data_IF_112245392853
#
_entry.id   IF_112245392853
#
_cell.length_a   1.000
_cell.length_b   1.000
_cell.length_c   1.000
_cell.angle_alpha   90.00
_cell.angle_beta   90.00
_cell.angle_gamma   90.00
#
_symmetry.space_group_name_H-M   'P 1'
#
loop_
_entity.id
_entity.type
_entity.pdbx_description
1 polymer ?
#
# COMPACT_ATOMS: atom_id res chain seq x y z
N UNK A 1 -1.12 12.50 25.86
CA UNK A 1 -1.55 11.67 25.21
C UNK A 1 -0.92 11.16 23.76
N UNK A 2 -0.09 10.27 23.56
CA UNK A 2 0.43 9.76 22.19
C UNK A 2 -0.67 9.68 21.48
N UNK A 3 -0.58 10.38 20.35
CA UNK A 3 -1.42 9.91 19.30
C UNK A 3 -1.24 8.82 18.56
N UNK A 4 -2.22 7.97 17.81
CA UNK A 4 -2.14 6.83 17.36
C UNK A 4 -1.44 7.52 16.06
N UNK A 5 -0.52 6.42 15.01
CA UNK A 5 -0.12 6.55 14.21
C UNK A 5 -1.09 5.34 13.61
N UNK A 6 -1.34 5.79 11.73
CA UNK A 6 -2.00 4.70 10.78
C UNK A 6 -0.91 4.73 9.74
N UNK A 7 -1.02 4.32 8.91
CA UNK A 7 -0.19 3.28 8.09
C UNK A 7 -1.18 3.59 6.74
N UNK A 8 -1.58 4.64 5.64
CA UNK A 8 -2.50 4.39 4.81
C UNK A 8 -1.84 3.91 3.21
N UNK A 9 -2.62 2.82 2.87
CA UNK A 9 -2.66 2.33 1.28
C UNK A 9 -3.50 1.78 0.83
N UNK A 10 -3.35 2.34 -0.34
CA UNK A 10 -4.65 2.14 -1.37
C UNK A 10 -4.40 1.84 -2.36
N UNK A 11 -5.45 0.61 -3.40
CA UNK A 11 -5.35 -0.12 -4.46
C UNK A 11 -6.50 0.44 -5.44
N UNK A 12 -5.70 1.15 -6.33
CA UNK A 12 -6.43 1.88 -7.36
C UNK A 12 -5.60 1.34 -9.04
N UNK A 13 -6.68 2.35 -9.88
CA UNK A 13 -5.75 1.80 -10.95
C UNK A 13 -7.01 2.59 -12.13
N UNK A 14 -6.54 2.66 -13.48
CA UNK A 14 -7.53 2.99 -14.57
C UNK A 14 -8.63 2.54 -14.80
N UNK A 15 -9.88 3.10 -15.22
CA UNK A 15 -10.64 2.02 -15.75
C UNK A 15 -10.61 1.53 -16.97
N UNK A 16 -10.55 0.18 -16.94
CA UNK A 16 -10.02 -0.66 -18.47
C UNK A 16 -10.69 0.27 -19.55
N UNK A 17 -9.78 0.25 -20.48
CA UNK A 17 -10.08 0.88 -21.65
C UNK A 17 -10.85 2.35 -21.93
N UNK A 18 -10.80 3.22 -20.92
CA UNK A 18 -10.73 4.37 -19.96
C UNK A 18 -9.95 5.33 -20.08
N UNK A 19 -9.69 6.65 -19.87
CA UNK A 19 -8.67 7.49 -19.65
C UNK A 19 -7.75 7.30 -18.70
N UNK A 20 -6.21 7.37 -18.91
CA UNK A 20 -5.27 7.47 -18.32
C UNK A 20 -4.93 8.38 -16.56
N UNK A 21 -6.27 9.62 -16.67
CA UNK A 21 -6.01 10.22 -15.81
C UNK A 21 -7.24 10.56 -14.82
N UNK A 22 -7.84 9.01 -15.10
CA UNK A 22 -9.04 8.43 -13.93
C UNK A 22 -8.55 7.53 -12.98
N UNK A 23 -8.54 7.52 -12.17
CA UNK A 23 -8.13 6.43 -11.24
C UNK A 23 -9.25 6.35 -10.19
N UNK A 24 -9.76 4.59 -10.16
CA UNK A 24 -10.97 4.27 -9.56
C UNK A 24 -9.95 3.60 -8.55
N UNK A 25 -10.80 4.21 -7.69
CA UNK A 25 -9.81 3.13 -6.22
C UNK A 25 -11.19 1.95 -5.81
N UNK A 26 -10.12 1.14 -5.95
CA UNK A 26 -10.54 -0.16 -5.38
C UNK A 26 -10.35 -0.84 -4.14
N UNK A 27 -9.70 -0.51 -3.20
CA UNK A 27 -9.23 -0.42 -1.99
C UNK A 27 -8.98 0.77 -1.06
N UNK A 28 -8.82 0.49 -0.19
CA UNK A 28 -8.74 1.67 0.77
C UNK A 28 -8.46 1.12 2.45
N UNK A 29 -7.28 0.88 2.75
CA UNK A 29 -6.78 0.31 4.31
C UNK A 29 -6.18 1.24 4.84
N UNK A 30 -6.83 1.64 6.24
CA UNK A 30 -5.49 2.64 7.13
C UNK A 30 -5.50 1.35 8.61
N UNK A 31 -4.28 0.71 8.79
CA UNK A 31 -3.80 0.03 9.84
C UNK A 31 -3.22 0.98 10.52
N UNK A 32 -3.88 0.91 11.82
CA UNK A 32 -3.88 1.63 13.27
C UNK A 32 -2.95 0.97 13.90
N UNK A 33 -1.55 1.65 14.24
CA UNK A 33 -0.68 1.25 15.68
C UNK A 33 -0.88 1.88 16.84
N UNK A 34 -1.04 1.34 18.11
CA UNK A 34 -1.00 2.31 19.10
C UNK A 34 0.18 1.62 19.47
N UNK A 35 1.38 3.08 20.19
CA UNK A 35 2.35 3.07 20.33
C UNK A 35 2.30 2.20 21.92
N UNK A 36 1.51 2.93 22.57
CA UNK A 36 1.89 2.28 23.74
C UNK A 36 1.29 0.59 24.40
N UNK A 37 0.65 0.51 23.94
CA UNK A 37 -0.37 -1.03 24.05
C UNK A 37 0.40 -2.00 22.39
N UNK A 38 1.08 -1.42 21.70
CA UNK A 38 1.18 -2.31 20.42
C UNK A 38 0.48 -3.04 19.55
N UNK A 39 -0.92 -2.57 20.34
CA UNK A 39 -1.44 -3.02 19.19
C UNK A 39 -2.38 -3.02 17.81
N UNK A 40 -2.43 -3.97 17.35
CA UNK A 40 -3.26 -3.27 15.59
C UNK A 40 -4.06 -3.60 15.33
N UNK A 41 -4.41 -2.34 14.39
CA UNK A 41 -6.33 -2.63 14.11
C UNK A 41 -6.36 -2.58 12.40
N UNK A 42 -6.79 -3.13 11.97
CA UNK A 42 -7.23 -2.91 10.39
C UNK A 42 -8.73 -2.88 10.24
N UNK A 43 -8.47 -1.66 9.83
CA UNK A 43 -9.69 -0.63 8.66
C UNK A 43 -9.53 -1.04 7.26
N UNK A 44 -10.33 -1.47 6.74
CA UNK A 44 -9.95 -1.79 5.03
C UNK A 44 -12.00 -1.51 4.77
N UNK A 45 -11.38 -0.75 3.15
CA UNK A 45 -12.58 -0.33 2.51
C UNK A 45 -12.77 -0.81 1.53
N UNK A 46 -13.17 -1.82 1.10
CA UNK A 46 -13.35 -2.29 -0.80
C UNK A 46 -14.30 -1.98 -1.59
N UNK A 47 -14.19 -1.43 -2.31
CA UNK A 47 -15.13 -1.16 -3.67
C UNK A 47 -15.64 -2.36 -4.69
N UNK A 48 -17.17 -2.63 -4.07
CA UNK A 48 -17.83 -3.33 -4.91
C UNK A 48 -18.72 -2.88 -5.84
N UNK A 49 -18.05 -2.14 -6.66
CA UNK A 49 -18.94 -1.37 -7.78
C UNK A 49 -18.58 -2.57 -9.27
N UNK A 50 -19.23 -2.19 -10.01
CA UNK A 50 -19.06 -3.04 -11.36
C UNK A 50 -18.91 -2.21 -12.34
N UNK A 51 -17.11 -2.32 -12.21
CA UNK A 51 -16.66 -1.60 -13.10
C UNK A 51 -15.29 -2.12 -12.89
N UNK A 52 -14.52 -2.20 -14.31
CA UNK A 52 -13.05 -3.13 -14.59
C UNK A 52 -12.23 -2.11 -14.15
N UNK A 53 -11.02 -2.04 -13.48
CA UNK A 53 -9.69 -1.63 -13.58
C UNK A 53 -8.74 -2.23 -13.77
N UNK A 54 -7.64 -1.71 -14.26
CA UNK A 54 -6.35 -1.62 -14.58
C UNK A 54 -5.49 -2.11 -13.55
N UNK A 55 -5.09 -2.88 -12.28
CA UNK A 55 -4.15 -3.22 -11.72
C UNK A 55 -2.90 -3.88 -12.33
N UNK A 56 -1.59 -2.99 -11.57
CA UNK A 56 -0.35 -2.81 -12.15
C UNK A 56 0.26 -3.33 -10.73
N UNK A 57 0.98 -4.23 -11.11
CA UNK A 57 2.16 -5.00 -10.06
C UNK A 57 3.39 -5.64 -10.56
N UNK A 58 4.09 -5.61 -9.39
CA UNK A 58 5.95 -5.45 -10.02
C UNK A 58 5.70 -6.86 -10.05
N UNK A 59 6.59 -8.06 -10.75
CA UNK A 59 7.27 -9.28 -10.04
C UNK A 59 9.17 -9.06 -9.79
N UNK A 60 8.82 -9.37 -8.94
CA UNK A 60 10.24 -8.94 -8.24
C UNK A 60 11.08 -10.70 -7.86
N UNK A 61 12.48 -10.48 -7.99
CA UNK A 61 13.05 -11.94 -7.74
C UNK A 61 13.15 -11.84 -6.04
N UNK A 62 14.19 -12.62 -5.70
CA UNK A 62 14.25 -13.33 -4.18
C UNK A 62 14.57 -12.28 -3.53
N UNK A 63 15.87 -11.15 -4.00
CA UNK A 63 16.26 -10.22 -4.07
C UNK A 63 14.96 -8.45 -3.55
N UNK A 64 13.88 -8.54 -3.74
CA UNK A 64 13.15 -8.09 -3.92
C UNK A 64 13.21 -6.92 -5.24
N UNK A 65 14.50 -7.15 -6.03
CA UNK A 65 14.49 -6.88 -7.18
C UNK A 65 13.22 -6.86 -8.34
N UNK A 66 13.06 -5.36 -8.89
CA UNK A 66 12.32 -5.73 -10.35
C UNK A 66 12.82 -6.14 -11.42
N UNK A 67 11.85 -7.28 -11.53
CA UNK A 67 12.31 -7.95 -12.51
C UNK A 67 11.33 -7.52 -14.44
N UNK A 68 10.35 -7.09 -13.63
CA UNK A 68 9.19 -6.90 -14.86
C UNK A 68 7.99 -6.22 -13.77
N UNK A 69 6.88 -5.92 -14.80
CA UNK A 69 5.72 -5.30 -14.50
C UNK A 69 4.67 -5.66 -15.21
N UNK A 70 3.64 -6.17 -14.37
CA UNK A 70 2.27 -6.94 -15.49
C UNK A 70 1.13 -6.27 -14.92
N UNK A 71 0.44 -5.88 -16.09
CA UNK A 71 -0.93 -5.41 -16.04
C UNK A 71 -2.20 -6.08 -15.71
N UNK A 72 -3.10 -6.41 -15.12
CA UNK A 72 -4.00 -7.46 -15.22
C UNK A 72 -5.39 -6.14 -15.29
N UNK A 73 -6.46 -6.96 -15.47
CA UNK A 73 -8.16 -5.92 -15.39
C UNK A 73 -8.11 -6.57 -14.30
N UNK A 74 -9.36 -6.29 -13.37
CA UNK A 74 -9.87 -6.43 -12.21
C UNK A 74 -10.96 -6.09 -12.04
N UNK A 75 -12.24 -6.71 -12.03
CA UNK A 75 -13.42 -6.42 -11.86
C UNK A 75 -13.46 -5.96 -10.08
N UNK A 76 -13.99 -4.88 -9.99
CA UNK A 76 -14.17 -4.35 -7.90
C UNK A 76 -15.19 -5.50 -7.70
N UNK A 77 -16.23 -5.51 -8.08
CA UNK A 77 -17.30 -6.30 -7.66
C UNK A 77 -16.92 -7.77 -7.54
N UNK A 78 -16.44 -8.26 -8.58
CA UNK A 78 -16.39 -9.80 -9.00
C UNK A 78 -15.17 -10.58 -8.59
N UNK A 79 -14.05 -9.45 -8.32
CA UNK A 79 -13.07 -9.88 -8.29
C UNK A 79 -11.81 -10.69 -9.71
N UNK A 80 -12.94 -10.69 -10.45
CA UNK A 80 -12.65 -11.47 -11.77
C UNK A 80 -11.20 -10.61 -12.31
N UNK A 81 -10.39 -11.43 -12.81
CA UNK A 81 -9.08 -11.02 -13.37
C UNK A 81 -8.95 -11.75 -15.29
N UNK A 82 -8.62 -10.69 -15.15
CA UNK A 82 -8.29 -11.02 -17.05
C UNK A 82 -6.80 -10.07 -17.57
N UNK A 83 -6.18 -11.07 -18.82
CA UNK A 83 -5.13 -10.37 -19.17
C UNK A 83 -5.79 -8.54 -19.70
N UNK A 84 -4.65 -8.06 -19.47
CA UNK A 84 -4.94 -6.44 -19.96
C UNK A 84 -4.37 -6.52 -21.52
N UNK A 85 -5.42 -5.95 -22.00
CA UNK A 85 -5.33 -5.69 -23.83
C UNK A 85 -4.98 -4.51 -23.89
N UNK A 86 -3.75 -4.05 -24.57
CA UNK A 86 -3.50 -2.46 -24.51
C UNK A 86 -4.12 -1.65 -25.76
N UNK A 87 -4.54 -2.68 -26.87
CA UNK A 87 -5.54 -2.15 -27.61
C UNK A 87 -7.09 -2.08 -27.26
N UNK A 88 -7.39 -2.23 -25.82
CA UNK A 88 -8.99 -2.30 -25.80
C UNK A 88 -9.75 -0.78 -25.21
N UNK A 89 -10.28 -0.85 -25.73
CA UNK A 89 -11.00 0.41 -25.76
C UNK A 89 -12.88 0.21 -25.36
N UNK A 90 -12.84 0.73 -24.22
CA UNK A 90 -14.33 0.96 -23.76
C UNK A 90 -15.28 1.81 -24.70
N UNK A 91 -16.46 1.82 -24.70
CA UNK A 91 -17.09 2.78 -25.56
C UNK A 91 -17.32 4.33 -24.79
N UNK A 92 -17.88 4.87 -25.36
CA UNK A 92 -18.61 6.50 -24.76
C UNK A 92 -19.55 6.11 -23.88
N UNK A 93 -20.28 5.18 -23.95
CA UNK A 93 -21.30 5.21 -23.13
C UNK A 93 -21.15 4.05 -21.95
N UNK A 94 -20.54 3.02 -21.79
CA UNK A 94 -20.51 2.08 -20.93
C UNK A 94 -18.75 3.06 -20.07
N UNK A 95 -18.32 4.13 -20.39
CA UNK A 95 -17.45 4.41 -19.88
C UNK A 95 -18.43 5.57 -19.16
N UNK A 96 -19.40 6.03 -19.56
CA UNK A 96 -19.89 7.36 -19.11
C UNK A 96 -21.03 6.45 -17.77
N UNK A 97 -21.59 4.90 -18.20
CA UNK A 97 -22.21 4.77 -17.29
C UNK A 97 -20.97 4.04 -16.00
N UNK A 98 -19.86 3.71 -16.25
CA UNK A 98 -18.76 3.63 -15.10
C UNK A 98 -18.46 4.84 -13.85
N UNK A 99 -18.36 5.82 -14.48
CA UNK A 99 -18.17 7.51 -13.98
C UNK A 99 -19.62 7.34 -13.25
N UNK A 100 -20.73 7.23 -13.76
CA UNK A 100 -22.21 7.42 -12.87
C UNK A 100 -21.69 6.21 -11.86
N UNK A 101 -21.25 5.37 -12.02
CA UNK A 101 -21.26 4.45 -10.65
C UNK A 101 -19.89 4.59 -9.91
N UNK A 102 -19.12 5.49 -10.17
CA UNK A 102 -17.88 6.01 -9.32
C UNK A 102 -17.79 7.46 -8.57
N UNK A 103 -18.96 7.64 -9.33
CA UNK A 103 -19.58 8.99 -8.33
C UNK A 103 -19.51 8.77 -6.65
N UNK A 104 -20.20 8.33 -6.45
CA UNK A 104 -20.96 7.81 -4.96
C UNK A 104 -19.81 7.30 -4.05
N UNK A 105 -18.38 6.83 -4.75
CA UNK A 105 -17.69 5.98 -3.80
C UNK A 105 -16.66 6.92 -3.39
N UNK A 106 -16.65 8.18 -3.95
CA UNK A 106 -15.95 9.26 -3.30
C UNK A 106 -16.47 9.66 -2.11
N UNK A 107 -17.51 9.74 -1.43
CA UNK A 107 -18.53 10.32 -0.45
C UNK A 107 -18.35 8.71 0.67
N UNK A 108 -18.33 7.56 -0.02
CA UNK A 108 -18.04 6.21 0.98
C UNK A 108 -16.32 6.33 1.05
N UNK A 109 -15.62 6.44 0.41
CA UNK A 109 -14.14 6.26 0.89
C UNK A 109 -14.02 7.45 2.14
N UNK A 110 -14.62 8.96 1.53
CA UNK A 110 -14.54 9.64 2.67
C UNK A 110 -15.03 9.63 4.13
N UNK A 111 -16.35 9.01 3.98
CA UNK A 111 -16.72 8.77 5.38
C UNK A 111 -16.36 7.77 6.21
N UNK A 112 -15.63 6.76 5.59
CA UNK A 112 -14.85 5.83 5.92
C UNK A 112 -13.60 6.11 6.46
N UNK A 113 -12.48 7.12 5.53
CA UNK A 113 -11.32 7.64 6.17
C UNK A 113 -11.51 8.50 7.75
N UNK A 114 -12.74 9.41 7.37
CA UNK A 114 -12.71 10.38 8.86
C UNK A 114 -13.42 9.33 9.80
N UNK A 115 -14.43 8.56 9.79
CA UNK A 115 -14.64 7.65 10.79
C UNK A 115 -13.66 7.02 11.45
N UNK A 116 -12.69 6.55 10.76
CA UNK A 116 -11.20 5.61 10.98
C UNK A 116 -10.54 6.60 11.80
N UNK A 117 -10.41 7.95 11.30
CA UNK A 117 -9.13 9.13 11.63
C UNK A 117 -9.41 9.50 13.44
N UNK A 118 -11.26 9.70 13.08
CA UNK A 118 -11.91 9.81 14.53
C UNK A 118 -11.82 9.22 15.33
N UNK A 119 -12.15 7.83 15.31
CA UNK A 119 -12.28 6.51 16.26
C UNK A 119 -11.00 6.40 16.76
N UNK A 120 -9.98 6.28 16.24
CA UNK A 120 -8.85 6.21 16.60
C UNK A 120 -8.07 7.35 17.52
N UNK A 121 -8.43 8.46 16.86
CA UNK A 121 -7.56 9.66 17.25
C UNK A 121 -6.09 9.69 16.39
N UNK A 122 -6.37 9.44 15.45
CA UNK A 122 -4.81 9.59 14.63
C UNK A 122 -4.81 10.89 14.08
N UNK A 123 -2.97 10.96 14.82
CA UNK A 123 -2.36 11.88 15.16
C UNK A 123 -1.43 12.31 13.31
N UNK A 124 -0.82 11.05 13.58
CA UNK A 124 0.00 11.14 12.18
C UNK A 124 -0.48 9.60 11.12
N UNK A 125 -0.23 9.99 10.10
CA UNK A 125 -0.17 9.04 8.76
C UNK A 125 1.27 8.60 8.19
N UNK A 126 1.14 7.32 8.07
CA UNK A 126 2.62 6.95 6.86
C UNK A 126 2.09 6.56 5.81
N UNK A 127 2.94 6.58 5.10
CA UNK A 127 2.43 6.35 3.57
C UNK A 127 3.91 5.84 2.79
N UNK A 128 3.95 5.29 1.91
CA UNK A 128 5.38 4.87 1.31
C UNK A 128 4.91 5.50 -0.21
N UNK A 129 5.72 6.55 -0.80
CA UNK A 129 5.87 7.19 -2.28
C UNK A 129 4.05 7.45 -2.24
N UNK A 130 3.50 7.60 -1.45
CA UNK A 130 1.94 8.24 -0.89
C UNK A 130 1.16 9.24 -1.40
N UNK A 131 2.12 10.01 -2.11
CA UNK A 131 1.77 11.33 -2.43
C UNK A 131 0.29 11.34 -3.17
N UNK A 132 0.16 10.03 -4.57
CA UNK A 132 -1.26 10.06 -5.17
C UNK A 132 -2.07 9.41 -4.27
N UNK A 133 -1.75 8.42 -3.22
CA UNK A 133 -2.58 8.02 -2.70
C UNK A 133 -3.44 8.76 -1.58
N UNK A 134 -2.45 10.05 -0.96
CA UNK A 134 -2.72 11.29 -0.17
C UNK A 134 -4.17 12.21 -1.36
N UNK A 135 -3.37 12.13 -2.39
CA UNK A 135 -4.29 13.06 -3.50
C UNK A 135 -5.62 12.35 -3.69
N UNK A 136 -5.43 11.22 -3.88
CA UNK A 136 -7.11 10.35 -4.07
C UNK A 136 -8.02 10.46 -3.32
N UNK A 137 -7.27 10.65 -1.71
CA UNK A 137 -8.02 10.67 -0.83
C UNK A 137 -8.49 12.23 -0.41
N UNK A 138 -8.16 13.03 -0.77
CA UNK A 138 -8.24 14.30 -0.97
C UNK A 138 -9.03 15.04 -1.91
N UNK A 139 -8.80 14.38 -2.78
CA UNK A 139 -9.98 14.12 -4.31
C UNK A 139 -11.28 13.90 -3.65
N UNK A 140 -11.31 12.56 -2.75
CA UNK A 140 -12.80 12.12 -2.44
C UNK A 140 -13.43 13.04 -1.13
N UNK A 141 -12.48 14.28 -0.97
CA UNK A 141 -13.13 15.11 0.21
C UNK A 141 -12.42 14.99 1.81
N UNK A 142 -11.48 14.10 1.73
CA UNK A 142 -11.16 13.96 3.08
C UNK A 142 -9.84 14.98 3.17
N UNK A 143 -10.11 16.05 4.66
CA UNK A 143 -9.25 16.95 5.11
C UNK A 143 -8.36 16.35 5.59
N UNK A 144 -6.76 15.94 5.54
CA UNK A 144 -5.94 15.57 6.09
C UNK A 144 -5.30 17.15 7.50
N UNK A 145 -5.86 18.44 7.31
CA UNK A 145 -5.04 19.61 8.00
C UNK A 145 -4.82 19.54 9.37
N UNK A 146 -5.61 18.50 10.43
CA UNK A 146 -4.71 18.40 11.62
C UNK A 146 -3.84 16.88 11.63
N UNK A 147 -3.26 16.10 10.71
CA UNK A 147 -2.76 14.91 10.39
C UNK A 147 -1.40 15.18 9.93
N UNK A 148 -0.67 14.87 10.40
CA UNK A 148 0.83 14.30 9.77
C UNK A 148 0.99 13.86 9.15
N UNK A 149 1.28 13.88 7.89
CA UNK A 149 1.46 13.05 7.06
C UNK A 149 3.16 13.15 6.38
N UNK A 150 3.68 11.16 6.78
CA UNK A 150 4.90 11.28 6.51
C UNK A 150 5.05 10.57 5.31
N UNK A 151 5.84 10.17 4.27
CA UNK A 151 6.45 9.86 3.16
C UNK A 151 7.74 8.99 3.76
N UNK A 152 7.36 7.55 4.30
CA UNK A 152 8.63 6.60 4.70
C UNK A 152 9.83 6.77 3.71
N UNK A 153 9.11 6.80 2.22
CA UNK A 153 9.99 6.61 1.15
C UNK A 153 11.26 7.87 1.47
N UNK A 154 10.56 8.83 1.30
CA UNK A 154 11.80 10.10 1.26
C UNK A 154 12.34 10.28 2.39
N UNK A 155 12.17 10.03 3.67
CA UNK A 155 12.81 9.73 4.95
C UNK A 155 14.49 8.83 4.69
N UNK A 156 13.57 7.71 4.10
CA UNK A 156 14.70 6.55 3.21
C UNK A 156 15.69 7.18 2.77
N UNK A 157 14.94 7.66 1.45
CA UNK A 157 16.09 8.03 0.35
C UNK A 157 16.56 9.21 0.91
N UNK A 158 16.36 10.20 1.94
CA UNK A 158 16.98 11.19 2.64
C UNK A 158 18.24 10.67 2.83
N UNK A 159 18.26 9.67 3.66
CA UNK A 159 19.49 8.46 4.22
C UNK A 159 20.57 7.70 3.98
N UNK A 160 19.98 7.73 2.58
CA UNK A 160 20.68 6.01 1.79
C UNK A 160 21.18 5.95 0.50
N UNK A 161 20.59 7.44 -0.27
CA UNK A 161 20.45 7.96 -1.52
C UNK A 161 19.93 6.97 -2.27
N UNK A 162 19.37 5.91 -1.53
CA UNK A 162 18.60 5.08 -2.70
C UNK A 162 16.60 5.33 -2.24
N UNK A 163 16.37 5.16 -4.12
CA UNK A 163 14.64 4.37 -4.02
C UNK A 163 14.36 3.15 -3.97
N UNK A 164 13.71 2.95 -2.37
CA UNK A 164 13.33 1.53 -2.48
C UNK A 164 12.02 1.46 -2.81
N UNK A 165 11.42 0.14 -2.98
CA UNK A 165 10.28 -0.77 -3.14
C UNK A 165 9.70 -1.48 -1.77
N UNK A 166 8.49 -1.41 -1.52
CA UNK A 166 7.82 -2.25 -0.07
C UNK A 166 8.15 -3.48 -0.33
N UNK A 167 8.95 -4.47 -1.92
CA UNK A 167 9.16 -5.39 -1.65
C UNK A 167 10.44 -5.77 -1.51
N UNK A 168 11.34 -4.96 -1.83
CA UNK A 168 12.77 -5.12 -1.21
C UNK A 168 12.88 -4.86 -0.40
N UNK A 169 11.98 -3.92 0.60
CA UNK A 169 12.09 -3.63 2.08
C UNK A 169 11.85 -4.58 2.93
N UNK A 170 10.27 -5.48 2.23
CA UNK A 170 10.22 -6.69 2.70
C UNK A 170 11.17 -7.35 3.26
N UNK A 171 12.05 -7.75 1.76
CA UNK A 171 13.65 -8.57 1.94
C UNK A 171 14.30 -7.90 3.34
N UNK A 172 14.80 -6.70 2.98
CA UNK A 172 15.26 -6.10 4.46
C UNK A 172 14.86 -6.56 6.03
N UNK A 173 13.70 -6.39 5.86
CA UNK A 173 13.07 -6.63 7.00
C UNK A 173 12.74 -8.43 7.37
N UNK A 174 13.28 -8.86 6.90
CA UNK A 174 12.67 -10.73 7.03
C UNK A 174 11.14 -10.65 7.05
N UNK A 175 9.97 -9.58 6.68
CA UNK A 175 8.77 -9.52 6.76
C UNK A 175 7.71 -10.61 6.68
N UNK A 176 7.58 -11.34 7.37
CA UNK A 176 6.39 -12.55 7.90
C UNK A 176 5.22 -12.65 8.23
N UNK A 177 4.12 -13.45 7.63
CA UNK A 177 2.87 -13.30 8.53
C UNK A 177 2.64 -15.08 8.72
N UNK A 178 2.77 -15.33 10.01
CA UNK A 178 2.69 -16.74 10.23
C UNK A 178 1.08 -16.86 10.92
N UNK A 179 0.39 -17.02 10.52
CA UNK A 179 -1.38 -16.83 10.96
C UNK A 179 -1.77 -15.50 11.76
N UNK A 180 -1.66 -15.86 12.96
CA UNK A 180 -1.58 -14.35 13.89
C UNK A 180 -0.94 -13.36 14.17
N UNK A 181 0.83 -13.68 13.56
CA UNK A 181 1.98 -12.91 14.40
C UNK A 181 2.55 -12.17 12.99
N UNK A 182 2.43 -10.91 13.18
CA UNK A 182 3.37 -9.68 11.95
C UNK A 182 4.78 -9.72 12.79
N UNK A 183 5.52 -10.60 11.45
CA UNK A 183 6.88 -10.26 11.93
C UNK A 183 7.74 -9.86 10.97
N UNK A 184 9.28 -9.52 11.57
CA UNK A 184 10.43 -9.25 11.01
C UNK A 184 11.79 -9.38 11.72
N UNK A 185 12.58 -9.18 11.28
CA UNK A 185 13.80 -9.26 12.01
C UNK A 185 14.11 -9.37 13.65
N UNK A 186 13.49 -8.38 14.32
CA UNK A 186 14.01 -7.59 15.50
C UNK A 186 12.09 -7.38 15.79
N UNK A 187 11.52 -7.85 15.16
CA UNK A 187 9.80 -7.38 15.93
C UNK A 187 8.69 -8.23 15.70
N UNK A 188 8.13 -8.49 16.39
CA UNK A 188 6.92 -9.44 16.50
C UNK A 188 5.75 -8.74 17.25
N UNK A 189 4.66 -8.76 16.38
CA UNK A 189 3.29 -8.38 16.83
C UNK A 189 2.24 -9.00 16.35
N UNK A 190 1.31 -9.44 17.85
CA UNK A 190 0.33 -10.41 17.75
C UNK A 190 -0.97 -9.42 16.88
N UNK A 191 -1.42 -9.61 16.38
CA UNK A 191 -2.88 -9.34 15.81
C UNK A 191 -3.96 -10.52 15.83
N UNK A 192 -5.16 -9.75 16.40
CA UNK A 192 -6.69 -10.33 16.46
C UNK A 192 -7.08 -11.28 15.09
N UNK A 193 -7.28 -12.79 15.30
CA UNK A 193 -7.07 -13.52 14.08
C UNK A 193 -8.39 -12.92 12.94
N UNK A 194 -9.29 -12.08 13.57
CA UNK A 194 -10.32 -11.13 12.54
C UNK A 194 -9.62 -10.33 11.96
N UNK A 195 -8.71 -9.62 12.06
CA UNK A 195 -7.69 -8.94 11.65
C UNK A 195 -6.40 -9.25 10.93
N UNK A 196 -6.38 -10.76 11.04
CA UNK A 196 -4.96 -11.40 10.36
C UNK A 196 -5.90 -11.74 8.96
N UNK A 197 -6.86 -12.42 9.08
CA UNK A 197 -7.62 -12.80 7.71
C UNK A 197 -7.89 -11.55 7.00
N UNK A 198 -7.61 -10.56 7.37
CA UNK A 198 -7.72 -9.26 5.94
C UNK A 198 -6.54 -9.03 5.42
N UNK A 199 -5.07 -9.52 5.87
CA UNK A 199 -3.88 -9.58 5.32
C UNK A 199 -3.59 -11.04 4.65
N UNK A 200 -3.99 -10.40 3.13
CA UNK A 200 -3.86 -11.56 1.92
C UNK A 200 -2.91 -10.66 0.99
N UNK A 201 -1.71 -11.40 0.76
CA UNK A 201 -1.11 -11.13 -0.67
C UNK A 201 -1.53 -9.84 -1.54
N UNK A 202 -1.07 -8.67 -2.30
CA UNK A 202 -1.43 -8.18 -2.80
C UNK A 202 -2.83 -6.91 -2.40
N UNK A 203 -3.13 -7.20 -0.90
CA UNK A 203 -4.11 -6.14 -0.67
C UNK A 203 -3.64 -4.93 -0.27
N UNK A 204 -4.47 -3.49 0.24
CA UNK A 204 -3.70 -2.57 0.33
C UNK A 204 -2.91 -2.89 2.03
N UNK A 205 -4.43 -3.96 2.85
CA UNK A 205 -4.28 -3.70 4.14
C UNK A 205 -2.58 -4.74 3.94
N UNK A 206 -2.42 -5.68 3.22
CA UNK A 206 -0.66 -6.56 3.35
C UNK A 206 0.17 -5.28 3.06
N UNK A 207 0.06 -4.35 2.21
CA UNK A 207 0.57 -3.44 2.24
C UNK A 207 0.92 -2.50 3.60
N UNK A 208 0.09 -2.23 4.07
CA UNK A 208 0.12 -1.25 4.78
C UNK A 208 0.60 -2.22 6.36
N UNK A 209 0.65 -3.51 6.30
CA UNK A 209 1.05 -4.02 7.41
C UNK A 209 2.56 -4.19 7.02
N UNK A 210 2.53 -4.72 6.17
CA UNK A 210 4.48 -4.18 5.57
C UNK A 210 4.74 -2.81 6.35
N UNK A 211 4.18 -1.71 5.13
CA UNK A 211 4.82 -0.47 6.10
C UNK A 211 4.69 -0.21 7.62
N UNK A 212 4.03 -1.25 8.35
CA UNK A 212 4.20 -0.53 9.65
C UNK A 212 5.36 -1.29 9.98
N UNK A 213 5.91 -2.92 9.47
CA UNK A 213 6.91 -3.11 9.77
C UNK A 213 7.96 -2.54 9.45
N UNK A 214 8.39 -2.28 8.11
CA UNK A 214 9.40 -1.40 7.48
C UNK A 214 9.68 0.14 8.32
N UNK A 215 8.63 0.63 8.77
CA UNK A 215 8.66 1.87 10.04
C UNK A 215 9.10 1.46 11.29
N UNK A 216 9.12 1.19 11.62
CA UNK A 216 9.01 0.18 13.02
C UNK A 216 10.47 -0.19 13.40
N UNK A 217 10.96 -1.42 12.24
CA UNK A 217 12.36 -1.64 12.46
C UNK A 217 13.25 -0.23 12.16
N UNK A 218 12.70 0.19 10.94
CA UNK A 218 13.68 1.92 10.76
C UNK A 218 14.15 2.89 11.92
N UNK A 219 12.54 2.86 12.91
CA UNK A 219 12.70 3.65 14.09
C UNK A 219 13.45 2.75 15.41
N UNK A 220 12.80 1.59 15.23
CA UNK A 220 13.58 1.23 16.86
C UNK A 220 14.85 0.53 16.71
N UNK A 221 14.85 0.23 15.39
CA UNK A 221 16.28 -1.36 14.97
C UNK A 221 17.01 -0.56 13.92
N UNK A 222 17.49 0.53 13.93
CA UNK A 222 17.72 1.93 12.45
C UNK A 222 18.82 1.23 11.83
N UNK A 223 19.96 1.04 12.87
CA UNK A 223 21.45 0.34 12.65
C UNK A 223 21.40 -0.82 11.95
N UNK A 224 20.88 -1.45 13.01
CA UNK A 224 20.42 -3.14 11.76
C UNK A 224 20.05 -3.22 10.70
N UNK A 225 18.47 -2.28 10.65
CA UNK A 225 18.14 -2.05 9.18
C UNK A 225 18.47 -1.05 7.80
N UNK A 226 19.42 -0.41 8.68
CA UNK A 226 20.74 0.00 7.43
C UNK A 226 21.56 -0.79 6.74
N UNK A 227 22.31 -1.41 7.69
CA UNK A 227 23.41 -2.71 7.45
C UNK A 227 22.64 -3.44 6.92
N UNK A 228 21.56 -4.33 6.97
CA UNK A 228 21.15 -5.44 5.92
C UNK A 228 20.43 -4.58 4.54
N UNK A 229 20.00 -3.03 5.01
CA UNK A 229 19.55 -2.35 3.46
C UNK A 229 20.79 -2.59 2.73
N UNK A 230 22.14 -2.06 3.01
CA UNK A 230 23.54 -2.03 2.51
C UNK A 230 24.07 -3.17 1.85
N UNK A 231 23.98 -4.40 2.86
CA UNK A 231 24.08 -5.97 2.22
C UNK A 231 23.53 -6.25 1.02
N UNK A 232 22.18 -6.11 1.35
CA UNK A 232 21.09 -6.42 -0.02
C UNK A 232 21.37 -5.90 -1.08
N UNK A 233 21.64 -3.78 -1.19
CA UNK A 233 22.01 -3.46 -2.04
C UNK A 233 23.17 -4.16 -2.84
N UNK A 234 23.97 -4.52 -2.18
CA UNK A 234 26.02 -5.09 -2.81
C UNK A 234 25.70 -6.31 -3.00
N UNK A 235 24.46 -7.08 -2.71
CA UNK A 235 24.26 -8.24 -3.62
C UNK A 235 23.43 -8.28 -4.54
N UNK A 236 22.78 -6.88 -4.86
CA UNK A 236 22.14 -6.91 -5.86
C UNK A 236 23.16 -6.10 -6.84
N UNK A 237 24.00 -5.33 -6.97
CA UNK A 237 25.01 -4.63 -7.70
C UNK A 237 26.12 -5.62 -8.05
N UNK A 238 26.27 -6.86 -7.23
CA UNK A 238 27.04 -8.12 -7.52
C UNK A 238 26.46 -8.75 -8.42
N UNK A 239 24.98 -9.08 -8.40
CA UNK A 239 24.46 -10.11 -9.51
C UNK A 239 24.40 -9.19 -10.85
N UNK A 240 24.10 -7.88 -10.72
CA UNK A 240 24.39 -7.04 -12.26
C UNK A 240 25.89 -7.21 -13.08
N UNK A 241 26.61 -7.35 -12.08
CA UNK A 241 28.30 -7.04 -12.64
C UNK A 241 28.33 -8.54 -13.27
N UNK A 242 27.51 -9.52 -12.54
CA UNK A 242 27.77 -11.12 -13.42
C UNK A 242 26.75 -11.22 -14.42
N UNK A 243 25.63 -10.69 -14.52
CA UNK A 243 25.07 -10.63 -15.62
C UNK A 243 25.41 -9.66 -16.84
N UNK A 244 26.42 -8.70 -16.88
CA UNK A 244 27.13 -8.03 -17.63
C UNK A 244 28.33 -8.63 -18.47
N UNK A 245 28.98 -9.56 -17.64
CA UNK A 245 30.08 -10.29 -18.24
C UNK A 245 29.44 -11.66 -19.38
#
# INVERSE_FOLDING_TARGET
>A
MENNIAFLELKYGNIYGGFPNFFAIAEVSLLVFEKRSKKIFINSWVNNIDVDYVSVFSKTNELGHTVGRYKEVINMRTGRRRPFMEEFKIDKRALQYSFKQLRPVHNRVKKFLLDTLRKYQIGTIITFDGRRDVFLCERAGVRFGRTNIIDLQKELNKETDYLFSLNKLSVIINYDMDGSYLRSNNLEYWLHPIAAKQLHPKSAAWDAARLLMIYNEYTDHKTDFLLKAQQLLNKIQAVKETEEE
#
